data_IF_726825504670
#
_entry.id   IF_726825504670
#
_cell.length_a   1.000
_cell.length_b   1.000
_cell.length_c   1.000
_cell.angle_alpha   90.00
_cell.angle_beta   90.00
_cell.angle_gamma   90.00
#
_symmetry.space_group_name_H-M   'P 1'
#
loop_
_entity.id
_entity.type
_entity.pdbx_description
1 polymer ?
#
# COMPACT_ATOMS: atom_id res chain seq x y z
N UNK A 1 -7.35 -22.40 -20.80
CA UNK A 1 -7.61 -21.95 -22.41
C UNK A 1 -9.20 -21.24 -22.75
N UNK A 2 -9.21 -19.87 -23.21
CA UNK A 2 -10.80 -19.31 -23.18
C UNK A 2 -10.99 -19.89 -24.68
N UNK A 3 -12.33 -20.34 -24.53
CA UNK A 3 -13.17 -21.43 -25.21
C UNK A 3 -14.40 -20.58 -26.13
N UNK A 4 -13.76 -19.74 -27.17
CA UNK A 4 -15.53 -18.92 -27.87
C UNK A 4 -16.58 -19.95 -28.55
N UNK A 5 -17.65 -19.12 -28.43
CA UNK A 5 -19.01 -19.92 -28.74
C UNK A 5 -19.60 -19.32 -29.25
N UNK A 6 -19.94 -19.13 -30.62
CA UNK A 6 -21.10 -18.87 -31.95
C UNK A 6 -20.03 -17.23 -32.34
N UNK A 7 -18.79 -17.51 -32.66
CA UNK A 7 -18.31 -16.79 -32.94
C UNK A 7 -17.99 -15.53 -31.97
N UNK A 8 -18.17 -15.93 -30.88
CA UNK A 8 -17.72 -14.61 -29.97
C UNK A 8 -16.01 -15.04 -29.20
N UNK A 9 -15.83 -14.41 -28.38
CA UNK A 9 -15.05 -14.87 -27.52
C UNK A 9 -15.14 -14.11 -26.18
N UNK A 10 -14.93 -14.40 -24.71
CA UNK A 10 -14.78 -13.23 -23.91
C UNK A 10 -13.39 -13.11 -23.31
N UNK A 11 -12.07 -12.42 -23.49
CA UNK A 11 -11.16 -11.98 -22.91
C UNK A 11 -11.30 -10.81 -21.97
N UNK A 12 -10.74 -11.05 -20.60
CA UNK A 12 -11.10 -10.05 -19.34
C UNK A 12 -12.19 -9.55 -19.76
N UNK A 13 -12.19 -8.26 -19.49
CA UNK A 13 -13.62 -7.39 -19.46
C UNK A 13 -14.11 -7.11 -21.04
N UNK A 14 -13.56 -7.76 -21.83
CA UNK A 14 -14.11 -7.68 -22.93
C UNK A 14 -14.91 -8.45 -24.22
N UNK A 15 -15.88 -8.60 -24.87
CA UNK A 15 -16.51 -9.64 -25.78
C UNK A 15 -15.81 -9.33 -26.78
N UNK A 16 -15.19 -10.04 -27.58
CA UNK A 16 -14.70 -9.98 -28.85
C UNK A 16 -15.57 -10.71 -29.74
N UNK A 17 -16.46 -10.27 -30.94
CA UNK A 17 -16.92 -10.55 -31.47
C UNK A 17 -17.05 -11.10 -33.24
N UNK A 18 -16.25 -11.82 -33.80
CA UNK A 18 -15.91 -12.08 -34.73
C UNK A 18 -17.68 -11.50 -36.29
N UNK A 19 -17.42 -10.70 -37.15
CA UNK A 19 -18.08 -10.30 -37.80
C UNK A 19 -17.61 -10.60 -39.38
N UNK A 20 -17.20 -11.24 -39.98
CA UNK A 20 -16.80 -11.91 -41.20
C UNK A 20 -15.02 -11.22 -41.50
N UNK A 21 -15.48 -10.26 -41.87
CA UNK A 21 -14.27 -9.73 -42.10
C UNK A 21 -13.50 -8.48 -41.12
N UNK A 22 -14.00 -9.03 -39.80
CA UNK A 22 -13.41 -7.67 -38.73
C UNK A 22 -14.12 -7.79 -37.46
N UNK A 23 -13.28 -7.52 -36.34
CA UNK A 23 -13.53 -7.77 -34.64
C UNK A 23 -14.65 -6.55 -34.55
N UNK A 24 -14.99 -7.14 -33.87
CA UNK A 24 -15.98 -6.00 -33.07
C UNK A 24 -16.05 -6.04 -31.53
N UNK A 25 -15.53 -4.89 -30.46
CA UNK A 25 -15.72 -5.21 -28.88
C UNK A 25 -16.35 -4.86 -28.46
N UNK A 26 -16.29 -5.44 -27.41
CA UNK A 26 -17.90 -4.76 -26.95
C UNK A 26 -17.46 -5.30 -24.87
N UNK A 27 -17.89 -4.42 -24.03
CA UNK A 27 -17.96 -4.89 -22.78
C UNK A 27 -18.23 -6.36 -22.06
N UNK A 28 -17.50 -7.15 -21.09
CA UNK A 28 -17.79 -8.23 -21.12
C UNK A 28 -18.14 -8.06 -19.87
N UNK A 29 -18.29 -9.13 -18.93
CA UNK A 29 -18.57 -9.04 -17.58
C UNK A 29 -18.87 -10.70 -17.18
N UNK A 30 -18.21 -11.60 -16.22
CA UNK A 30 -18.69 -12.40 -15.70
C UNK A 30 -19.81 -12.98 -14.68
N UNK A 31 -20.38 -14.35 -15.19
CA UNK A 31 -21.57 -14.20 -14.27
C UNK A 31 -21.09 -14.07 -12.77
N UNK A 32 -20.41 -13.64 -11.96
CA UNK A 32 -20.15 -13.88 -10.89
C UNK A 32 -20.18 -12.09 -10.62
N UNK A 33 -19.92 -11.67 -11.75
CA UNK A 33 -19.72 -9.79 -11.38
C UNK A 33 -20.98 -9.59 -10.38
N UNK A 34 -20.17 -9.32 -9.31
CA UNK A 34 -21.57 -8.30 -8.13
C UNK A 34 -22.01 -6.90 -8.41
N UNK A 35 -21.30 -6.06 -9.52
CA UNK A 35 -21.66 -4.88 -9.64
C UNK A 35 -21.23 -3.54 -8.19
N UNK A 36 -19.82 -4.34 -7.69
CA UNK A 36 -19.55 -3.61 -5.88
C UNK A 36 -18.58 -3.23 -6.70
N UNK A 37 -18.64 -1.52 -6.76
CA UNK A 37 -17.40 -1.03 -6.73
C UNK A 37 -16.96 0.10 -5.70
N UNK A 38 -15.87 0.48 -5.55
CA UNK A 38 -15.99 1.79 -4.25
C UNK A 38 -17.19 2.55 -4.31
N UNK A 39 -18.03 2.60 -2.99
CA UNK A 39 -18.72 3.32 -2.51
C UNK A 39 -18.55 4.63 -2.30
N UNK A 40 -19.65 5.46 -2.91
CA UNK A 40 -19.25 6.75 -2.79
C UNK A 40 -19.20 7.09 -1.57
N UNK A 41 -19.88 7.00 -0.38
CA UNK A 41 -19.69 7.02 0.88
C UNK A 41 -18.52 6.81 2.06
N UNK A 42 -17.61 5.78 1.31
CA UNK A 42 -16.81 5.09 1.55
C UNK A 42 -15.34 6.51 1.80
N UNK A 43 -14.86 6.31 2.96
CA UNK A 43 -13.64 7.58 3.25
C UNK A 43 -12.14 7.39 2.16
N UNK A 44 -12.96 7.63 1.06
CA UNK A 44 -12.05 8.09 -0.15
C UNK A 44 -11.87 9.32 -0.44
N UNK A 45 -10.85 9.92 -1.17
CA UNK A 45 -10.85 11.05 -1.87
C UNK A 45 -12.24 11.14 -3.10
N UNK A 46 -12.35 12.21 -3.43
CA UNK A 46 -13.07 12.28 -4.68
C UNK A 46 -12.30 12.21 -5.95
N UNK A 47 -11.03 12.45 -5.97
CA UNK A 47 -10.43 11.91 -6.98
C UNK A 47 -10.03 10.50 -7.11
N UNK A 48 -10.41 9.55 -6.27
CA UNK A 48 -10.52 7.64 -6.46
C UNK A 48 -11.92 8.03 -7.03
N UNK A 49 -12.84 8.18 -6.19
CA UNK A 49 -14.28 8.11 -6.72
C UNK A 49 -14.34 8.73 -8.29
N UNK A 50 -13.98 9.68 -8.41
CA UNK A 50 -13.87 9.81 -10.04
C UNK A 50 -13.15 8.93 -10.81
N UNK A 51 -11.97 8.19 -10.41
CA UNK A 51 -10.87 7.34 -11.09
C UNK A 51 -11.71 6.19 -11.24
N UNK A 52 -12.92 5.77 -10.19
CA UNK A 52 -13.85 4.91 -11.17
C UNK A 52 -14.48 5.05 -11.98
N UNK A 53 -14.99 6.03 -11.63
CA UNK A 53 -15.50 6.74 -13.03
C UNK A 53 -15.16 6.29 -14.24
N UNK A 54 -14.15 6.96 -14.27
CA UNK A 54 -13.26 7.03 -15.73
C UNK A 54 -12.28 6.01 -16.00
N UNK A 55 -11.93 4.94 -14.99
CA UNK A 55 -12.00 3.81 -15.31
C UNK A 55 -12.77 2.68 -16.09
N UNK A 56 -14.29 3.15 -16.18
CA UNK A 56 -15.53 2.40 -16.79
C UNK A 56 -15.80 3.38 -18.02
N UNK A 57 -15.81 4.57 -17.83
CA UNK A 57 -16.21 5.42 -19.16
C UNK A 57 -14.82 5.02 -20.25
N UNK A 58 -13.43 5.16 -19.82
CA UNK A 58 -12.52 4.83 -20.71
C UNK A 58 -12.41 3.40 -21.28
N UNK A 59 -12.74 2.60 -20.51
CA UNK A 59 -12.86 1.02 -21.75
C UNK A 59 -14.07 1.13 -22.28
N UNK A 60 -15.27 2.15 -21.98
CA UNK A 60 -16.50 2.11 -22.68
C UNK A 60 -16.35 2.69 -24.39
N UNK A 61 -15.25 3.60 -24.17
CA UNK A 61 -14.98 4.47 -25.42
C UNK A 61 -14.08 3.95 -26.07
N UNK A 62 -12.81 4.07 -25.59
CA UNK A 62 -12.07 3.43 -26.10
C UNK A 62 -11.44 1.91 -26.74
N UNK A 63 -11.82 1.20 -26.17
CA UNK A 63 -12.06 -0.57 -26.57
C UNK A 63 -13.72 -1.35 -27.09
N UNK A 64 -15.01 -0.69 -27.00
CA UNK A 64 -16.09 -1.05 -27.32
C UNK A 64 -16.36 -0.38 -28.92
N UNK A 65 -17.07 -1.09 -29.37
CA UNK A 65 -17.75 -0.67 -30.59
C UNK A 65 -18.41 0.36 -30.50
N UNK A 66 -18.48 1.53 -31.09
CA UNK A 66 -19.87 2.74 -30.87
C UNK A 66 -21.07 1.96 -31.34
N UNK A 67 -21.41 0.65 -31.78
CA UNK A 67 -22.49 0.92 -31.63
C UNK A 67 -23.11 0.16 -30.72
N UNK A 68 -22.38 -0.31 -29.18
CA UNK A 68 -22.57 -0.48 -27.82
C UNK A 68 -22.49 0.41 -26.91
N UNK A 69 -21.93 1.44 -27.59
CA UNK A 69 -21.41 2.68 -26.39
C UNK A 69 -22.80 3.09 -25.71
N UNK A 70 -24.42 3.28 -26.29
CA UNK A 70 -25.21 3.87 -25.34
C UNK A 70 -25.63 2.91 -24.10
N UNK A 71 -25.80 1.39 -25.05
CA UNK A 71 -26.39 0.18 -23.54
C UNK A 71 -25.24 0.49 -22.68
N UNK A 72 -23.82 0.30 -22.86
CA UNK A 72 -22.51 0.22 -21.99
C UNK A 72 -22.54 1.38 -20.97
N UNK A 73 -22.87 2.63 -21.61
CA UNK A 73 -23.29 3.66 -20.56
C UNK A 73 -24.23 3.94 -19.81
N UNK A 74 -25.37 3.16 -20.15
CA UNK A 74 -26.66 3.31 -19.33
C UNK A 74 -26.70 2.07 -18.42
N UNK A 75 -25.85 0.94 -18.59
CA UNK A 75 -25.78 0.25 -17.92
C UNK A 75 -24.18 0.58 -16.23
N UNK A 76 -23.47 1.49 -17.07
CA UNK A 76 -22.29 2.05 -16.18
C UNK A 76 -23.44 2.93 -15.21
N UNK A 77 -24.10 3.96 -15.71
CA UNK A 77 -25.12 4.75 -14.82
C UNK A 77 -25.25 4.27 -13.90
N UNK A 78 -26.06 2.89 -13.91
CA UNK A 78 -26.91 2.44 -13.13
C UNK A 78 -26.18 1.87 -12.08
N UNK A 79 -24.71 1.17 -12.37
CA UNK A 79 -23.92 0.60 -11.27
C UNK A 79 -23.45 1.85 -10.25
N UNK A 80 -23.21 2.71 -10.90
CA UNK A 80 -22.97 3.84 -10.13
C UNK A 80 -24.10 4.56 -8.91
N UNK A 81 -25.25 4.60 -9.08
CA UNK A 81 -26.14 4.69 -8.95
C UNK A 81 -26.54 3.95 -7.41
N UNK A 82 -26.08 2.69 -7.95
CA UNK A 82 -26.08 1.35 -7.34
C UNK A 82 -25.30 1.14 -5.98
N UNK A 83 -23.96 2.01 -6.16
CA UNK A 83 -22.82 1.96 -5.31
C UNK A 83 -22.83 3.62 -4.88
N UNK A 84 -24.05 4.70 -4.62
CA UNK A 84 -24.26 5.24 -3.92
C UNK A 84 -23.70 6.39 -4.74
N UNK A 85 -23.21 6.67 -6.37
CA UNK A 85 -22.84 8.04 -6.54
C UNK A 85 -23.91 8.69 -6.88
N UNK A 86 -23.84 10.26 -6.36
CA UNK A 86 -25.21 11.25 -6.79
C UNK A 86 -25.24 11.85 -8.43
N UNK A 87 -26.19 11.64 -9.07
CA UNK A 87 -26.26 11.83 -10.27
C UNK A 87 -25.39 12.74 -11.12
N UNK A 88 -25.78 14.23 -9.96
CA UNK A 88 -24.78 15.05 -10.53
C UNK A 88 -23.17 14.90 -11.09
N UNK A 89 -22.84 14.35 -10.14
CA UNK A 89 -21.44 14.09 -9.68
C UNK A 89 -20.82 13.29 -11.02
N UNK A 90 -21.52 11.76 -11.06
CA UNK A 90 -21.79 10.78 -12.39
C UNK A 90 -21.36 11.70 -13.64
N UNK A 91 -22.74 12.68 -13.76
CA UNK A 91 -22.72 13.03 -15.47
C UNK A 91 -21.74 14.33 -15.57
N UNK A 92 -21.54 15.16 -14.55
CA UNK A 92 -20.18 16.09 -14.53
C UNK A 92 -18.97 15.34 -14.55
N UNK A 93 -18.86 14.25 -13.89
CA UNK A 93 -17.41 13.28 -14.33
C UNK A 93 -17.31 12.93 -15.50
N UNK A 94 -18.80 12.42 -16.33
CA UNK A 94 -18.71 11.50 -17.39
C UNK A 94 -18.38 12.75 -18.75
N UNK A 95 -18.78 13.88 -18.55
CA UNK A 95 -18.95 15.01 -19.52
C UNK A 95 -17.11 15.18 -19.56
N UNK A 96 -16.70 15.65 -18.15
CA UNK A 96 -15.28 15.95 -18.72
C UNK A 96 -14.59 15.22 -18.61
N UNK A 97 -15.02 13.99 -18.61
CA UNK A 97 -13.76 13.08 -19.36
C UNK A 97 -14.33 12.85 -20.75
N UNK A 98 -15.18 12.99 -21.09
CA UNK A 98 -15.37 13.03 -22.94
C UNK A 98 -14.58 14.05 -23.43
N UNK A 99 -15.16 15.21 -22.93
CA UNK A 99 -14.23 16.30 -23.40
C UNK A 99 -12.51 16.29 -23.44
N UNK A 100 -12.08 15.51 -22.56
CA UNK A 100 -10.63 15.43 -22.07
C UNK A 100 -10.62 14.24 -23.81
N UNK A 101 -11.37 13.29 -23.88
CA UNK A 101 -10.89 12.46 -25.28
C UNK A 101 -10.72 13.22 -26.17
N UNK A 102 -11.74 13.60 -26.50
CA UNK A 102 -12.36 14.82 -27.93
C UNK A 102 -11.07 15.67 -28.07
N UNK A 103 -10.71 16.50 -26.96
CA UNK A 103 -9.28 17.50 -26.74
C UNK A 103 -7.93 16.44 -27.14
N UNK A 104 -8.30 15.85 -26.35
CA UNK A 104 -6.78 14.48 -27.31
C UNK A 104 -6.29 14.07 -28.28
N UNK A 105 -7.86 13.71 -29.10
CA UNK A 105 -7.98 13.21 -30.30
C UNK A 105 -7.67 14.74 -31.16
N UNK A 106 -7.89 15.78 -31.11
CA UNK A 106 -7.53 16.82 -31.83
C UNK A 106 -6.20 17.63 -31.68
N UNK A 107 -5.53 17.30 -30.43
CA UNK A 107 -4.06 17.99 -30.07
C UNK A 107 -3.46 16.50 -30.50
N UNK A 108 -2.43 16.70 -32.15
CA UNK A 108 -1.11 16.16 -31.86
C UNK A 108 -0.18 16.19 -31.14
N UNK A 109 -0.11 16.56 -29.79
CA UNK A 109 1.32 16.82 -29.54
C UNK A 109 2.03 15.61 -28.85
N UNK A 110 3.27 15.35 -29.76
CA UNK A 110 4.23 15.02 -28.86
C UNK A 110 4.71 15.47 -27.46
N UNK A 111 4.29 15.23 -26.62
CA UNK A 111 4.49 15.59 -25.21
C UNK A 111 5.89 14.40 -24.87
N UNK A 112 7.35 15.38 -24.72
CA UNK A 112 7.69 14.37 -23.71
C UNK A 112 7.67 14.33 -22.42
N UNK A 113 7.51 13.42 -22.14
CA UNK A 113 6.93 13.05 -20.73
C UNK A 113 8.35 12.95 -19.86
N UNK A 114 8.05 14.02 -19.10
CA UNK A 114 9.02 14.27 -17.92
C UNK A 114 8.01 13.87 -17.06
N UNK A 115 9.25 12.75 -16.24
CA UNK A 115 8.76 11.62 -15.29
C UNK A 115 8.34 12.66 -13.81
N UNK A 116 7.24 12.20 -13.73
CA UNK A 116 6.16 13.30 -12.70
C UNK A 116 6.63 12.45 -11.09
N UNK A 117 7.17 13.25 -10.43
CA UNK A 117 7.12 13.01 -9.22
C UNK A 117 6.10 12.71 -8.53
N UNK A 118 5.56 11.93 -7.43
CA UNK A 118 4.54 11.94 -6.37
C UNK A 118 4.97 11.99 -5.75
N UNK A 119 4.36 12.55 -4.19
CA UNK A 119 4.51 12.57 -2.71
C UNK A 119 2.91 11.87 -2.18
N UNK A 120 3.22 10.80 -1.30
CA UNK A 120 2.08 9.91 -1.47
C UNK A 120 1.69 9.94 -0.01
N UNK A 121 0.64 10.35 0.22
CA UNK A 121 0.04 10.04 2.06
C UNK A 121 -1.08 9.11 2.06
N UNK A 122 -1.17 8.66 3.41
CA UNK A 122 -2.10 8.40 4.21
C UNK A 122 -3.48 9.05 4.12
N UNK A 123 -4.83 9.18 3.31
CA UNK A 123 -5.90 9.83 3.13
C UNK A 123 -6.46 9.70 4.69
N UNK A 124 -6.48 11.43 4.70
CA UNK A 124 -7.44 11.46 6.36
C UNK A 124 -8.41 12.73 5.74
N UNK A 125 -9.22 12.80 5.92
CA UNK A 125 -10.08 14.10 5.26
C UNK A 125 -10.11 15.23 5.51
N UNK A 126 -9.50 15.18 7.22
CA UNK A 126 -9.15 16.57 7.49
C UNK A 126 -7.68 17.06 7.74
N UNK A 127 -7.18 16.19 7.12
CA UNK A 127 -5.49 16.69 7.33
C UNK A 127 -4.70 16.73 5.78
N UNK A 128 -5.14 15.45 4.84
CA UNK A 128 -4.65 15.13 3.87
C UNK A 128 -4.51 16.52 2.89
N UNK A 129 -5.51 17.15 2.96
CA UNK A 129 -5.53 18.55 1.74
C UNK A 129 -4.55 19.40 1.97
N UNK A 130 -4.17 19.45 3.80
CA UNK A 130 -2.98 20.54 4.11
C UNK A 130 -1.82 20.30 3.50
N UNK A 131 -1.70 18.96 2.76
CA UNK A 131 -0.50 18.58 2.24
C UNK A 131 -0.06 18.98 0.68
N UNK A 132 -1.24 19.48 0.05
CA UNK A 132 -1.11 19.74 -1.23
C UNK A 132 -0.26 21.22 -1.53
N UNK A 133 -0.17 22.34 -0.95
CA UNK A 133 1.22 23.23 -0.83
C UNK A 133 2.31 22.85 -0.53
N UNK A 134 2.50 21.64 0.65
CA UNK A 134 3.38 20.90 0.54
C UNK A 134 4.44 19.81 -1.18
N UNK A 135 3.41 19.52 -1.77
CA UNK A 135 3.88 18.65 -2.71
C UNK A 135 4.23 19.39 -3.71
N UNK A 136 3.69 20.42 -4.30
CA UNK A 136 3.84 21.25 -4.90
C UNK A 136 5.03 22.12 -4.51
N UNK A 137 6.21 22.49 -3.08
CA UNK A 137 6.78 23.15 -2.94
C UNK A 137 8.05 22.04 -3.68
N UNK A 138 7.80 20.86 -3.14
CA UNK A 138 8.75 19.96 -3.94
C UNK A 138 8.20 19.68 -5.19
N UNK A 139 7.52 20.27 -6.11
CA UNK A 139 7.52 19.57 -7.50
C UNK A 139 6.91 18.27 -7.71
N UNK A 140 6.15 18.07 -6.85
CA UNK A 140 5.48 16.34 -6.75
C UNK A 140 3.92 16.69 -6.80
N UNK A 141 3.65 15.65 -7.69
CA UNK A 141 1.92 15.37 -7.45
C UNK A 141 1.75 14.99 -5.85
N UNK A 142 0.90 15.34 -5.39
CA UNK A 142 0.28 14.37 -4.42
C UNK A 142 -1.06 13.20 -4.56
N UNK A 143 -0.22 12.36 -4.08
CA UNK A 143 -1.10 10.94 -4.21
C UNK A 143 -1.48 10.48 -2.82
N UNK A 144 -3.10 10.13 -2.87
CA UNK A 144 -3.36 9.30 -1.46
C UNK A 144 -3.64 8.09 -1.77
N UNK A 145 -2.86 7.45 -0.17
CA UNK A 145 -3.28 5.91 0.05
C UNK A 145 -4.01 5.89 0.87
N UNK A 146 -4.75 4.49 0.76
CA UNK A 146 -5.61 4.16 1.73
C UNK A 146 -5.43 2.89 2.83
N UNK A 147 -5.34 2.75 4.05
CA UNK A 147 -4.55 1.93 4.50
C UNK A 147 -5.96 0.82 4.92
N UNK A 148 -6.62 0.99 5.54
CA UNK A 148 -7.99 -0.22 5.65
C UNK A 148 -8.77 -0.28 4.20
N UNK A 149 -7.72 -1.33 3.33
CA UNK A 149 -7.88 -2.19 2.17
C UNK A 149 -9.13 -3.59 2.37
N UNK A 150 -9.34 -3.74 1.93
CA UNK A 150 -9.89 -5.25 1.60
C UNK A 150 -8.84 -6.67 2.19
N UNK A 151 -7.82 -6.58 1.70
CA UNK A 151 -6.52 -7.37 1.92
C UNK A 151 -6.03 -7.57 3.73
N UNK A 152 -6.98 -6.98 4.19
CA UNK A 152 -6.50 -7.25 5.49
C UNK A 152 -7.86 -8.63 5.90
N UNK A 153 -8.66 -8.18 5.56
CA UNK A 153 -9.86 -9.55 5.51
C UNK A 153 -9.63 -10.69 4.51
N UNK A 154 -10.03 -10.11 3.19
CA UNK A 154 -9.74 -10.95 2.28
C UNK A 154 -8.19 -11.34 2.12
N UNK A 155 -7.83 -12.20 2.47
CA UNK A 155 -6.12 -13.05 2.15
C UNK A 155 -6.32 -14.20 1.26
N UNK A 156 -5.15 -13.99 0.78
CA UNK A 156 -5.01 -15.35 -0.61
C UNK A 156 -5.30 -16.62 -0.21
N UNK A 157 -5.47 -16.68 1.37
CA UNK A 157 -5.65 -18.65 1.94
C UNK A 157 -4.18 -19.20 2.04
N UNK A 158 -3.03 -18.66 2.26
CA UNK A 158 -1.49 -18.79 1.81
C UNK A 158 -0.93 -19.46 3.06
N UNK A 159 -0.96 -20.30 3.22
CA UNK A 159 0.30 -20.93 4.36
C UNK A 159 0.79 -20.17 5.53
N UNK A 160 0.41 -20.31 6.40
CA UNK A 160 1.00 -19.57 7.39
C UNK A 160 2.69 -19.55 7.60
N UNK A 161 3.97 -19.07 7.48
CA UNK A 161 4.97 -18.56 7.89
C UNK A 161 5.30 -19.29 9.42
N UNK A 162 6.19 -20.06 9.28
CA UNK A 162 6.33 -20.06 11.06
C UNK A 162 7.22 -18.86 11.61
N UNK A 163 6.49 -18.34 13.18
CA UNK A 163 6.77 -17.06 13.52
C UNK A 163 8.69 -16.69 13.47
N UNK A 164 9.40 -17.59 13.48
CA UNK A 164 11.01 -16.90 13.48
C UNK A 164 11.08 -17.34 11.75
N UNK A 165 10.35 -18.02 10.78
CA UNK A 165 10.97 -17.82 9.54
C UNK A 165 10.53 -16.57 8.58
N UNK A 166 9.55 -15.76 9.44
CA UNK A 166 9.27 -14.14 8.93
C UNK A 166 10.56 -13.17 8.74
N UNK A 167 10.35 -12.56 7.48
CA UNK A 167 11.11 -11.70 7.39
C UNK A 167 11.15 -10.07 7.03
N UNK A 168 12.12 -9.20 6.49
CA UNK A 168 11.45 -7.82 6.85
C UNK A 168 10.61 -7.03 8.09
N UNK A 169 11.24 -7.59 9.59
CA UNK A 169 10.85 -7.73 10.37
C UNK A 169 11.47 -6.72 11.42
N UNK A 170 10.86 -6.11 12.37
CA UNK A 170 11.54 -5.29 13.52
C UNK A 170 11.16 -6.46 14.81
N UNK A 171 12.05 -6.50 15.38
CA UNK A 171 11.62 -7.27 16.27
C UNK A 171 12.52 -6.56 17.78
N UNK A 172 11.34 -7.07 19.32
CA UNK A 172 12.19 -7.27 20.32
C UNK A 172 12.50 -8.18 20.57
N UNK A 173 13.85 -8.37 21.37
CA UNK A 173 14.71 -9.51 22.15
C UNK A 173 14.80 -8.75 23.86
N UNK A 174 13.97 -9.52 24.98
CA UNK A 174 14.07 -8.63 26.46
C UNK A 174 15.08 -9.64 26.97
N UNK A 175 15.89 -8.95 28.34
CA UNK A 175 16.74 -10.02 29.24
C UNK A 175 15.96 -11.29 29.94
N UNK A 176 16.30 -12.07 30.40
CA UNK A 176 15.70 -12.78 31.65
C UNK A 176 15.44 -12.15 32.85
N UNK A 177 16.68 -11.87 33.28
CA UNK A 177 17.15 -11.37 34.62
C UNK A 177 16.45 -9.96 34.64
N UNK A 178 16.66 -8.96 34.06
CA UNK A 178 16.37 -7.34 34.21
C UNK A 178 14.99 -6.79 33.54
N UNK A 179 14.75 -5.52 33.63
CA UNK A 179 13.47 -5.30 32.85
C UNK A 179 14.17 -4.20 31.64
N UNK A 180 15.33 -5.11 30.76
CA UNK A 180 15.89 -4.59 29.95
C UNK A 180 15.45 -4.95 28.39
N UNK A 181 15.66 -4.25 27.13
CA UNK A 181 15.88 -5.01 26.45
C UNK A 181 16.07 -4.27 24.45
N UNK A 182 16.13 -5.30 24.23
CA UNK A 182 16.71 -4.28 22.81
C UNK A 182 15.99 -4.76 21.66
N UNK A 183 15.92 -3.42 20.93
CA UNK A 183 14.84 -3.61 19.44
C UNK A 183 16.03 -3.81 18.39
N UNK A 184 15.72 -4.50 17.44
CA UNK A 184 16.56 -4.01 15.81
C UNK A 184 15.10 -4.18 14.61
N UNK A 185 16.21 -4.81 13.44
CA UNK A 185 15.35 -5.03 12.43
C UNK A 185 16.45 -5.97 11.32
N UNK A 186 15.66 -6.88 10.79
CA UNK A 186 15.87 -7.38 9.56
C UNK A 186 15.30 -7.83 8.13
N UNK A 187 16.35 -7.70 7.73
CA UNK A 187 15.52 -8.11 6.14
C UNK A 187 15.69 -9.45 5.90
N UNK A 188 16.43 -10.58 6.60
CA UNK A 188 16.74 -11.84 6.40
C UNK A 188 15.33 -12.42 7.16
N UNK A 189 15.39 -13.83 7.39
CA UNK A 189 14.89 -14.86 8.98
C UNK A 189 15.38 -14.27 9.76
N UNK A 190 14.10 -13.48 10.55
CA UNK A 190 14.22 -13.58 12.24
C UNK A 190 14.62 -14.54 12.99
N UNK A 191 15.16 -16.00 12.78
CA UNK A 191 15.68 -16.87 12.94
C UNK A 191 17.08 -16.84 13.16
N UNK A 192 17.49 -16.18 11.84
CA UNK A 192 19.07 -16.07 11.36
C UNK A 192 19.56 -14.88 11.94
N UNK A 193 19.01 -14.00 12.51
CA UNK A 193 19.45 -12.56 13.12
C UNK A 193 19.49 -13.37 15.01
N UNK A 194 18.70 -13.68 15.23
CA UNK A 194 18.70 -14.11 16.60
C UNK A 194 19.88 -15.48 16.53
N UNK A 195 20.29 -15.99 16.02
CA UNK A 195 21.03 -17.08 15.98
C UNK A 195 22.24 -16.06 16.03
N UNK A 196 22.58 -14.83 15.21
CA UNK A 196 23.90 -14.18 14.92
C UNK A 196 24.02 -13.49 16.12
N UNK A 197 22.94 -13.20 16.82
CA UNK A 197 22.96 -12.25 18.38
C UNK A 197 23.57 -13.32 19.35
N UNK A 198 23.21 -14.55 19.35
CA UNK A 198 23.10 -15.40 20.47
C UNK A 198 24.70 -15.84 20.56
N UNK A 199 25.49 -16.22 19.28
CA UNK A 199 26.50 -16.54 18.76
C UNK A 199 27.51 -15.45 18.76
N UNK A 200 27.33 -14.27 19.12
CA UNK A 200 28.23 -13.03 18.97
C UNK A 200 29.22 -13.17 20.16
N UNK A 201 29.50 -13.33 21.20
CA UNK A 201 29.75 -13.54 22.25
C UNK A 201 30.66 -14.69 21.79
N UNK A 202 30.54 -15.63 21.26
CA UNK A 202 31.80 -16.67 20.89
C UNK A 202 32.64 -16.20 20.20
N UNK A 203 32.74 -14.84 19.57
CA UNK A 203 33.66 -14.15 18.59
C UNK A 203 34.79 -13.73 19.03
N UNK A 204 36.29 -13.93 18.66
CA UNK A 204 37.12 -12.96 18.98
C UNK A 204 36.96 -12.00 18.88
N UNK A 205 36.02 -11.26 18.82
CA UNK A 205 35.79 -9.49 18.14
C UNK A 205 36.48 -8.71 19.24
N UNK A 206 36.99 -7.22 18.97
CA UNK A 206 36.98 -6.67 19.90
C UNK A 206 35.76 -5.86 20.56
N UNK A 207 34.64 -5.75 19.66
CA UNK A 207 33.91 -4.83 19.46
C UNK A 207 32.74 -5.52 19.85
N UNK A 208 31.98 -6.33 21.13
CA UNK A 208 31.22 -7.27 20.67
C UNK A 208 29.85 -6.25 21.00
N UNK A 209 28.23 -6.46 20.51
CA UNK A 209 27.03 -6.05 20.45
C UNK A 209 26.57 -5.69 21.56
N UNK A 210 25.74 -5.03 21.54
CA UNK A 210 25.15 -3.95 22.77
C UNK A 210 24.90 -5.33 23.46
N UNK A 211 24.14 -6.33 22.93
CA UNK A 211 23.93 -7.51 23.78
C UNK A 211 24.39 -8.22 24.38
N UNK A 212 25.85 -8.57 23.35
CA UNK A 212 27.08 -9.49 24.45
C UNK A 212 27.58 -8.30 25.13
N UNK A 213 27.26 -7.29 25.35
CA UNK A 213 28.09 -6.59 26.50
C UNK A 213 27.21 -6.64 27.45
N UNK A 214 25.84 -6.56 27.51
CA UNK A 214 24.96 -6.77 28.36
C UNK A 214 25.28 -7.55 29.44
N UNK A 215 25.47 -8.99 28.84
CA UNK A 215 25.64 -10.23 28.99
C UNK A 215 26.91 -10.43 29.43
N UNK A 216 28.03 -10.29 29.14
CA UNK A 216 29.18 -9.79 29.25
C UNK A 216 29.16 -9.33 31.03
N UNK A 217 28.67 -8.04 30.85
CA UNK A 217 29.01 -6.79 31.89
C UNK A 217 27.80 -7.20 33.69
N UNK A 218 26.55 -7.71 33.23
CA UNK A 218 26.02 -8.13 33.58
C UNK A 218 25.96 -9.50 34.29
N UNK A 219 26.27 -10.58 33.50
CA UNK A 219 26.19 -12.07 33.54
C UNK A 219 24.57 -12.67 33.71
N UNK A 220 23.71 -11.98 32.89
CA UNK A 220 22.66 -11.76 32.61
C UNK A 220 22.73 -12.64 31.26
N UNK A 221 21.44 -13.16 30.72
CA UNK A 221 20.87 -13.86 29.71
C UNK A 221 19.69 -13.45 28.61
N UNK A 222 19.44 -13.65 27.57
CA UNK A 222 18.41 -12.50 26.86
C UNK A 222 17.30 -13.85 26.74
N UNK A 223 16.28 -13.57 25.99
CA UNK A 223 15.05 -14.54 25.80
C UNK A 223 15.43 -15.11 24.48
N UNK A 224 15.68 -16.00 23.70
CA UNK A 224 16.24 -16.44 22.63
C UNK A 224 14.83 -16.90 22.14
N UNK A 225 14.38 -17.54 22.71
CA UNK A 225 12.98 -18.50 22.48
C UNK A 225 11.89 -17.66 22.10
N UNK A 226 11.09 -16.38 23.27
CA UNK A 226 9.91 -15.62 22.98
C UNK A 226 10.40 -14.55 22.60
N UNK A 227 11.20 -14.23 21.21
CA UNK A 227 11.56 -12.58 20.82
C UNK A 227 10.10 -12.48 19.96
N UNK A 228 9.49 -10.84 20.54
CA UNK A 228 8.80 -10.45 19.90
C UNK A 228 8.74 -9.56 18.59
N UNK A 229 8.15 -9.51 17.51
CA UNK A 229 8.18 -9.12 16.18
C UNK A 229 7.24 -8.09 16.45
N UNK A 230 7.61 -6.54 16.34
CA UNK A 230 6.80 -4.91 16.69
C UNK A 230 6.22 -4.73 15.35
N UNK A 231 7.03 -5.12 14.33
CA UNK A 231 6.54 -4.58 12.89
C UNK A 231 7.20 -5.51 12.08
N UNK A 232 6.32 -5.27 10.77
CA UNK A 232 6.81 -5.90 9.16
C UNK A 232 6.49 -4.99 8.08
N UNK A 233 7.65 -4.43 7.59
CA UNK A 233 8.02 -3.38 6.52
C UNK A 233 9.02 -3.73 5.52
N UNK A 234 8.72 -4.31 4.33
CA UNK A 234 9.69 -4.52 3.07
C UNK A 234 10.35 -3.61 3.15
N UNK A 235 10.15 -2.49 3.18
CA UNK A 235 10.66 -1.38 2.71
C UNK A 235 11.75 -0.66 3.37
N UNK A 236 13.17 -1.10 3.46
CA UNK A 236 14.18 -0.86 3.75
C UNK A 236 14.13 0.98 4.62
N UNK A 237 13.97 1.70 4.01
CA UNK A 237 13.73 3.15 4.70
C UNK A 237 13.28 3.23 5.63
N UNK A 238 11.43 2.71 5.74
CA UNK A 238 10.42 2.64 6.44
C UNK A 238 10.86 1.91 7.39
N UNK A 239 11.51 0.53 7.17
CA UNK A 239 11.49 -0.24 8.54
C UNK A 239 12.95 0.31 9.51
N UNK A 240 13.55 1.21 8.69
CA UNK A 240 14.37 2.11 9.37
C UNK A 240 13.49 2.88 10.65
N UNK A 241 12.85 3.48 9.73
CA UNK A 241 12.39 4.51 10.78
C UNK A 241 11.01 3.22 11.76
N UNK A 242 10.65 2.58 11.15
CA UNK A 242 10.11 2.14 12.39
C UNK A 242 10.71 1.14 13.42
N UNK A 243 12.10 1.08 13.38
CA UNK A 243 13.02 0.39 14.49
C UNK A 243 13.44 1.97 15.33
N UNK A 244 13.57 3.41 14.70
CA UNK A 244 13.76 3.59 15.84
C UNK A 244 12.85 4.65 16.34
N UNK A 245 11.09 4.25 15.17
CA UNK A 245 10.53 4.75 16.40
C UNK A 245 9.84 3.46 17.81
N UNK A 246 10.27 2.38 17.80
CA UNK A 246 9.89 1.32 18.04
C UNK A 246 11.13 1.61 19.49
N UNK A 247 12.76 1.85 19.05
CA UNK A 247 13.78 1.91 20.37
C UNK A 247 12.87 3.21 21.14
N UNK A 248 12.39 4.75 20.80
CA UNK A 248 12.11 5.57 21.26
C UNK A 248 11.02 4.99 21.90
N UNK A 249 10.18 4.10 22.19
CA UNK A 249 9.05 3.55 22.21
C UNK A 249 9.59 2.95 23.79
N UNK A 250 10.90 2.84 23.60
CA UNK A 250 11.11 1.35 25.17
C UNK A 250 11.46 2.15 26.04
N UNK A 251 11.04 1.72 27.17
CA UNK A 251 11.62 2.64 28.74
C UNK A 251 13.13 2.31 29.30
N UNK A 252 13.07 0.91 28.91
CA UNK A 252 14.31 0.44 29.59
C UNK A 252 14.82 0.15 28.29
N UNK A 253 15.43 0.89 27.45
CA UNK A 253 15.73 0.10 26.16
C UNK A 253 17.72 -0.16 26.08
N UNK A 254 18.32 -1.01 25.82
CA UNK A 254 19.65 -0.87 25.69
C UNK A 254 20.20 -0.68 24.64
N UNK A 255 19.74 -0.38 23.12
CA UNK A 255 20.06 0.65 21.89
C UNK A 255 20.75 1.54 22.35
N UNK A 256 22.07 1.64 21.22
CA UNK A 256 22.73 3.29 20.91
C UNK A 256 21.84 4.15 20.63
N UNK A 257 22.26 5.44 21.40
CA UNK A 257 21.89 6.69 20.96
C UNK A 257 21.56 7.22 19.26
N UNK A 258 22.88 6.87 18.95
CA UNK A 258 22.79 7.13 17.33
C UNK A 258 22.41 6.13 16.74
N UNK A 259 21.16 4.95 17.41
CA UNK A 259 20.55 4.49 16.61
C UNK A 259 19.37 4.86 16.01
N UNK A 260 19.26 6.09 16.69
CA UNK A 260 17.78 7.50 16.18
C UNK A 260 17.82 8.31 15.70
N UNK A 261 19.22 8.67 15.51
CA UNK A 261 19.36 10.35 15.14
C UNK A 261 18.91 10.88 14.18
N UNK A 262 18.97 9.80 13.41
CA UNK A 262 17.98 10.16 12.13
C UNK A 262 16.12 10.50 12.05
N UNK A 263 15.84 10.66 13.42
CA UNK A 263 14.27 10.43 14.00
C UNK A 263 14.63 12.13 14.42
N UNK A 264 13.85 13.29 13.77
CA UNK A 264 13.49 14.00 14.43
C UNK A 264 12.86 14.63 15.59
N UNK A 265 13.67 15.28 16.53
CA UNK A 265 12.76 15.22 18.45
C UNK A 265 11.49 15.86 18.09
N UNK A 266 11.50 16.44 17.16
CA UNK A 266 10.03 16.96 17.26
C UNK A 266 8.92 15.79 16.85
N UNK A 267 8.87 14.73 16.72
CA UNK A 267 8.27 13.71 17.09
C UNK A 267 8.23 12.65 18.03
N UNK A 268 9.16 13.29 18.67
CA UNK A 268 9.14 12.28 20.54
C UNK A 268 8.48 12.76 21.46
N UNK A 269 7.35 14.09 21.51
CA UNK A 269 6.33 13.79 21.88
C UNK A 269 5.01 12.89 21.68
N UNK A 270 5.37 13.04 20.55
CA UNK A 270 3.68 12.29 19.37
C UNK A 270 4.34 10.60 19.73
N UNK A 271 5.62 10.47 19.89
CA UNK A 271 5.55 8.50 20.46
C UNK A 271 5.44 8.51 21.41
N UNK A 272 6.07 9.53 22.80
CA UNK A 272 5.67 9.02 23.81
C UNK A 272 4.06 8.83 24.16
N UNK A 273 2.87 9.45 23.72
CA UNK A 273 1.91 10.02 24.12
C UNK A 273 1.09 8.60 22.99
N UNK A 274 1.83 7.74 22.31
CA UNK A 274 1.35 6.71 21.61
C UNK A 274 1.81 5.37 22.36
N UNK A 275 2.18 5.42 23.35
CA UNK A 275 2.79 4.48 24.43
C UNK A 275 2.28 4.13 25.92
N UNK A 276 1.24 5.57 25.87
CA UNK A 276 0.38 5.16 26.93
C UNK A 276 -1.10 4.30 27.24
N UNK A 277 -0.33 3.69 26.50
CA UNK A 277 -1.87 2.26 26.63
C UNK A 277 -1.23 1.15 26.40
#
# INVERSE_FOLDING_TARGET
>A
MEIGNEGKISFLDTLIIVNEDSLIFDAYRKATFSGRFLNFHSHHPLCHKRGVIYGIIDKIILLCHPKFHNRNLIDAINIFLLNGYPLDFIFTTIKNRLKFHINKISSNNNNNNSLKKFFAIPFVDSVSNKFKPIANIFTCKLAYTIPNTLRNFIKRGKDKLEYTHNQNVVYKISCDNCDVSYVGQTKRQLKTRIHEHSSDINKTSKSPSVISNHRIETNHDFNWSNVKILDMEPSYNKRLISEMVHIKKQTHGINKQNDTESLPDCYTNMIHSLSTS
#
